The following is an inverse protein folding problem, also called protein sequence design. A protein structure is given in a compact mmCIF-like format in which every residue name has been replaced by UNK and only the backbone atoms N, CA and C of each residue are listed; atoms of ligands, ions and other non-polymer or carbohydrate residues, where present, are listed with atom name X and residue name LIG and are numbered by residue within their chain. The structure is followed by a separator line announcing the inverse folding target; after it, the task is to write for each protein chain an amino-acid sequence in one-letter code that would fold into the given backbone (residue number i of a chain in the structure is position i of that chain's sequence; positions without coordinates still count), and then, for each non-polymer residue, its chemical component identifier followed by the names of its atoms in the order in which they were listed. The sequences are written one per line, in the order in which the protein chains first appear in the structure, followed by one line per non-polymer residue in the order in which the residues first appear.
data_IF_595096851178
#
_entry.id   IF_595096851178
#
_cell.length_a   1.000
_cell.length_b   1.000
_cell.length_c   1.000
_cell.angle_alpha   90.00
_cell.angle_beta   90.00
_cell.angle_gamma   90.00
#
_symmetry.space_group_name_H-M   'P 1'
#
loop_
_entity.id
_entity.type
_entity.pdbx_description
1 polymer ?
#
# COMPACT_ATOMS: atom_id res chain seq x y z
N UNK A 1 34.26 -23.15 -7.38
CA UNK A 1 32.87 -22.35 -6.96
C UNK A 1 32.57 -21.10 -8.19
N UNK A 2 31.53 -21.94 -8.70
CA UNK A 2 30.78 -21.07 -9.83
C UNK A 2 30.37 -20.45 -9.73
N UNK A 3 31.24 -19.07 -10.08
CA UNK A 3 30.59 -17.22 -9.75
C UNK A 3 29.72 -17.06 -10.80
N UNK A 4 28.53 -17.41 -11.41
CA UNK A 4 27.96 -17.14 -12.04
C UNK A 4 27.21 -16.06 -11.95
N UNK A 5 27.69 -14.70 -12.11
CA UNK A 5 27.38 -13.46 -12.05
C UNK A 5 26.27 -13.01 -12.96
N UNK A 6 24.64 -14.09 -11.89
CA UNK A 6 24.00 -13.41 -11.82
C UNK A 6 23.47 -12.28 -11.72
N UNK A 7 23.79 -11.37 -13.05
CA UNK A 7 23.37 -9.73 -13.09
C UNK A 7 21.79 -9.85 -13.26
N UNK A 8 21.16 -9.36 -11.89
CA UNK A 8 20.30 -9.13 -11.18
C UNK A 8 20.05 -7.45 -11.48
N UNK A 9 19.44 -8.00 -13.22
CA UNK A 9 18.24 -6.91 -13.98
C UNK A 9 16.97 -6.45 -12.87
N UNK A 10 17.16 -4.93 -13.00
CA UNK A 10 15.98 -4.84 -12.13
C UNK A 10 14.73 -5.79 -12.54
N UNK A 11 14.20 -6.50 -11.43
CA UNK A 11 13.87 -7.73 -11.46
C UNK A 11 12.44 -7.59 -11.53
N UNK A 12 11.84 -6.46 -11.37
CA UNK A 12 10.44 -6.66 -11.18
C UNK A 12 9.85 -6.27 -12.25
N UNK A 13 10.39 -5.18 -13.35
CA UNK A 13 9.78 -4.76 -14.36
C UNK A 13 10.33 -5.28 -15.68
N UNK A 14 11.06 -6.55 -15.76
CA UNK A 14 11.75 -6.96 -17.20
C UNK A 14 10.76 -7.72 -17.38
N UNK A 15 9.85 -8.46 -16.51
CA UNK A 15 9.39 -9.67 -16.42
C UNK A 15 7.68 -9.60 -16.93
N UNK A 16 6.88 -8.58 -16.49
CA UNK A 16 6.34 -7.85 -16.80
C UNK A 16 5.59 -7.65 -18.38
N UNK A 17 4.81 -8.71 -18.70
CA UNK A 17 4.54 -8.62 -20.08
C UNK A 17 3.69 -7.28 -20.20
N UNK A 18 2.55 -6.84 -19.66
CA UNK A 18 1.78 -5.77 -19.58
C UNK A 18 1.40 -4.92 -18.37
N UNK A 19 0.94 -5.38 -17.32
CA UNK A 19 1.17 -4.86 -16.20
C UNK A 19 1.23 -5.97 -15.06
N UNK A 20 1.37 -5.37 -13.78
CA UNK A 20 1.52 -6.62 -12.81
C UNK A 20 0.50 -6.90 -11.59
N UNK A 21 0.28 -8.20 -11.70
CA UNK A 21 -0.86 -8.68 -10.82
C UNK A 21 -0.24 -8.99 -9.24
N UNK A 22 -1.07 -8.05 -8.39
CA UNK A 22 -0.25 -8.92 -6.88
C UNK A 22 -1.13 -9.05 -6.12
N UNK A 23 -1.21 -9.32 -4.72
CA UNK A 23 -1.81 -9.40 -3.63
C UNK A 23 -0.98 -8.42 -2.43
N UNK A 24 -2.29 -8.34 -1.82
CA UNK A 24 -1.68 -7.80 -0.41
C UNK A 24 -1.72 -9.37 0.63
N UNK A 25 -0.72 -10.06 0.96
CA UNK A 25 -0.47 -10.98 1.72
C UNK A 25 -0.65 -10.89 3.50
N UNK A 26 -2.29 -10.97 3.67
CA UNK A 26 -1.50 -11.00 5.44
C UNK A 26 -1.73 -12.00 5.85
N UNK A 27 -1.13 -11.89 7.26
CA UNK A 27 -0.51 -12.41 7.87
C UNK A 27 -1.10 -12.55 9.42
N UNK A 28 -1.76 -13.49 9.77
CA UNK A 28 -3.03 -13.18 10.35
C UNK A 28 -1.95 -12.98 11.94
N UNK A 29 -2.38 -12.15 12.91
CA UNK A 29 -1.83 -12.31 14.43
C UNK A 29 -0.45 -11.56 14.35
N UNK A 30 0.20 -10.16 14.09
CA UNK A 30 1.32 -9.28 14.47
C UNK A 30 1.23 -9.02 16.28
N UNK A 31 0.25 -9.94 17.03
CA UNK A 31 0.40 -9.89 18.34
C UNK A 31 1.57 -10.56 18.91
N UNK A 32 2.64 -10.44 19.11
CA UNK A 32 3.97 -10.89 20.05
C UNK A 32 3.24 -11.62 21.21
N UNK A 33 3.47 -12.99 21.54
CA UNK A 33 4.12 -14.17 21.13
C UNK A 33 3.40 -15.60 20.26
N UNK A 34 2.80 -14.79 19.44
CA UNK A 34 2.14 -16.45 18.71
C UNK A 34 3.63 -16.87 17.51
N UNK A 35 4.07 -17.82 17.18
CA UNK A 35 4.91 -17.62 16.14
C UNK A 35 3.97 -17.61 14.83
N UNK A 36 3.85 -16.57 13.91
CA UNK A 36 3.35 -16.66 12.82
C UNK A 36 2.73 -17.74 12.05
N UNK A 37 1.75 -18.01 11.96
CA UNK A 37 0.95 -18.80 11.32
C UNK A 37 1.68 -18.45 9.65
N UNK A 38 2.05 -19.92 8.70
CA UNK A 38 2.49 -19.20 7.26
C UNK A 38 0.99 -18.92 7.01
N UNK A 39 0.70 -17.22 6.29
CA UNK A 39 -0.54 -17.00 5.40
C UNK A 39 -0.28 -17.75 4.42
N UNK A 40 -1.60 -18.01 3.58
CA UNK A 40 -2.02 -18.68 2.59
C UNK A 40 -0.59 -18.88 1.61
N UNK A 41 -0.11 -20.60 1.00
CA UNK A 41 0.55 -20.09 -0.56
C UNK A 41 -0.36 -19.38 -1.27
N UNK A 42 0.32 -18.04 -2.25
CA UNK A 42 -0.61 -17.34 -2.99
C UNK A 42 0.10 -17.94 -4.11
N UNK A 43 0.93 -19.04 -4.19
CA UNK A 43 1.06 -19.46 -5.34
C UNK A 43 0.38 -19.97 -6.66
N UNK A 44 -1.00 -20.40 -6.14
CA UNK A 44 -2.20 -20.63 -6.64
C UNK A 44 -2.81 -19.59 -7.33
N UNK A 45 -2.86 -18.00 -7.15
CA UNK A 45 -2.73 -17.21 -7.40
C UNK A 45 -2.37 -16.81 -8.81
N UNK A 46 -1.64 -16.98 -9.41
CA UNK A 46 -0.97 -17.09 -10.61
C UNK A 46 -0.02 -15.36 -10.61
N UNK A 47 0.44 -14.67 -9.68
CA UNK A 47 0.92 -13.72 -9.06
C UNK A 47 2.21 -13.08 -9.70
N UNK A 48 2.50 -11.94 -10.26
CA UNK A 48 3.72 -11.70 -10.67
C UNK A 48 4.42 -10.83 -9.48
N UNK A 49 3.77 -10.74 -8.34
CA UNK A 49 4.65 -9.92 -6.91
C UNK A 49 3.66 -10.15 -6.16
N UNK A 50 4.12 -10.08 -4.80
CA UNK A 50 3.09 -10.24 -3.64
C UNK A 50 3.92 -9.02 -2.16
N UNK A 51 3.17 -8.48 -1.44
CA UNK A 51 4.06 -8.43 0.09
C UNK A 51 3.13 -8.46 0.95
N UNK A 52 3.87 -8.41 1.85
CA UNK A 52 2.92 -8.97 3.12
C UNK A 52 3.23 -7.68 4.31
N UNK A 53 3.15 -6.35 3.95
CA UNK A 53 3.47 -5.04 5.07
C UNK A 53 4.92 -5.40 5.81
N UNK A 54 6.15 -6.05 5.87
CA UNK A 54 6.83 -6.20 6.20
C UNK A 54 8.35 -6.78 5.05
N UNK A 55 9.49 -6.08 5.98
CA UNK A 55 10.42 -6.88 5.27
C UNK A 55 11.24 -7.76 6.03
N UNK A 56 10.42 -7.87 7.32
CA UNK A 56 11.29 -8.96 8.80
C UNK A 56 10.21 -9.92 8.67
N UNK A 57 10.21 -10.72 7.48
CA UNK A 57 10.03 -11.83 7.79
C UNK A 57 10.85 -12.80 7.84
N UNK A 58 10.08 -13.96 8.75
CA UNK A 58 10.82 -15.14 8.85
C UNK A 58 9.76 -16.63 8.72
N UNK A 59 10.26 -17.72 8.09
CA UNK A 59 11.64 -17.95 6.96
C UNK A 59 11.18 -16.41 5.88
N UNK A 60 12.58 -15.71 5.44
CA UNK A 60 12.20 -14.66 4.30
C UNK A 60 11.85 -15.03 2.80
N UNK A 61 10.38 -14.30 2.68
CA UNK A 61 10.15 -14.58 1.37
C UNK A 61 11.01 -13.77 0.31
N UNK A 62 11.63 -13.01 0.98
CA UNK A 62 12.88 -12.14 0.13
C UNK A 62 13.62 -12.89 -1.21
N UNK A 63 13.93 -14.47 -0.55
CA UNK A 63 14.23 -15.40 -2.02
C UNK A 63 13.49 -15.34 -2.88
N UNK A 64 12.38 -14.98 -2.80
CA UNK A 64 11.25 -15.14 -4.17
C UNK A 64 11.11 -14.19 -4.77
N UNK A 65 11.49 -13.81 -6.20
CA UNK A 65 11.49 -12.75 -6.92
C UNK A 65 10.16 -12.37 -6.98
N UNK A 66 9.44 -12.54 -6.91
CA UNK A 66 7.88 -12.11 -6.73
C UNK A 66 7.75 -11.16 -5.01
N UNK A 67 8.19 -11.51 -4.42
CA UNK A 67 8.06 -10.92 -3.30
C UNK A 67 8.44 -9.21 -2.92
N UNK A 68 7.89 -8.37 -2.88
CA UNK A 68 8.28 -6.48 -2.39
C UNK A 68 8.14 -6.52 -1.15
N UNK A 69 9.20 -6.31 -0.78
CA UNK A 69 9.41 -5.62 0.99
C UNK A 69 8.75 -4.44 0.93
N UNK A 70 8.33 -4.45 2.56
CA UNK A 70 7.85 -2.95 2.96
C UNK A 70 8.50 -2.49 3.92
N UNK A 71 9.30 -1.47 4.36
CA UNK A 71 9.00 -0.73 5.51
C UNK A 71 7.45 -0.07 5.62
N UNK A 72 6.88 -0.54 6.55
CA UNK A 72 5.90 -0.38 6.64
C UNK A 72 5.63 1.33 7.69
N UNK A 73 6.65 2.05 8.18
CA UNK A 73 6.24 3.04 9.05
C UNK A 73 7.46 3.57 9.35
N UNK A 74 7.52 5.06 9.42
CA UNK A 74 8.87 5.87 9.78
C UNK A 74 9.51 6.06 11.37
N UNK A 75 8.53 5.15 11.71
CA UNK A 75 9.40 4.57 13.36
C UNK A 75 10.63 4.54 13.66
N UNK A 76 11.60 5.18 14.28
CA UNK A 76 12.70 4.23 15.55
C UNK A 76 12.76 4.23 16.52
N UNK A 77 13.62 3.27 16.99
CA UNK A 77 13.89 2.78 18.42
C UNK A 77 14.17 4.66 19.40
N UNK A 78 14.69 5.47 18.78
CA UNK A 78 15.19 6.00 19.68
C UNK A 78 13.71 7.40 19.64
N UNK A 79 12.61 7.01 18.82
CA UNK A 79 11.49 7.65 18.73
C UNK A 79 10.75 7.67 20.10
N UNK A 80 10.69 6.30 20.89
CA UNK A 80 9.50 6.05 21.95
C UNK A 80 8.78 5.54 21.89
N UNK A 81 8.30 5.13 20.49
CA UNK A 81 6.81 4.93 20.31
C UNK A 81 6.57 3.48 19.17
N UNK A 82 6.41 2.29 20.25
CA UNK A 82 5.95 0.96 19.08
C UNK A 82 7.00 -0.09 18.68
N UNK A 83 6.85 -1.06 18.28
CA UNK A 83 7.25 -1.81 17.98
C UNK A 83 8.05 -1.64 16.33
N UNK A 84 7.34 -1.32 15.29
CA UNK A 84 7.05 -1.10 14.24
C UNK A 84 8.64 -0.44 13.75
N UNK A 85 9.42 -0.90 14.47
CA UNK A 85 11.09 0.24 14.03
C UNK A 85 11.34 -0.20 12.67
N UNK A 86 12.22 0.91 11.86
CA UNK A 86 13.09 0.69 11.15
C UNK A 86 14.18 0.02 11.83
N UNK A 87 14.78 -1.34 11.09
CA UNK A 87 15.94 -1.73 11.86
C UNK A 87 16.73 -1.53 10.32
N UNK A 88 17.78 -0.08 10.80
CA UNK A 88 18.65 0.17 9.75
C UNK A 88 19.89 -0.76 9.23
N UNK A 89 20.36 -1.51 10.27
CA UNK A 89 21.27 -2.22 10.05
C UNK A 89 20.17 -3.72 8.83
N UNK A 90 19.29 -3.89 9.42
CA UNK A 90 18.74 -4.94 8.75
C UNK A 90 18.38 -4.98 7.31
N UNK A 91 17.51 -3.51 7.30
CA UNK A 91 17.18 -2.78 6.27
C UNK A 91 18.87 -2.55 5.29
N UNK A 92 20.08 -2.16 5.41
CA UNK A 92 21.31 -2.12 4.65
C UNK A 92 21.56 -3.93 4.42
N UNK A 93 21.67 -5.04 5.30
CA UNK A 93 21.78 -5.94 4.93
C UNK A 93 21.25 -6.61 3.77
N UNK A 94 19.90 -6.55 4.02
CA UNK A 94 18.81 -7.05 3.00
C UNK A 94 18.63 -6.19 1.61
N UNK A 95 18.88 -5.05 1.35
CA UNK A 95 19.21 -4.02 0.31
C UNK A 95 20.13 -4.73 -0.33
N UNK A 96 21.19 -4.82 0.33
CA UNK A 96 22.75 -5.53 -0.59
C UNK A 96 22.77 -7.23 -0.43
N UNK A 97 21.93 -7.90 0.00
CA UNK A 97 21.48 -9.15 -0.40
C UNK A 97 20.72 -9.63 -1.67
N UNK A 98 20.01 -8.96 -1.83
CA UNK A 98 18.34 -8.42 -2.45
C UNK A 98 19.00 -7.59 -3.61
N UNK A 99 19.98 -7.22 -4.69
CA UNK A 99 20.23 -5.88 -5.47
C UNK A 99 18.81 -6.15 -6.26
N UNK A 100 18.34 -4.90 -7.21
CA UNK A 100 17.43 -4.50 -7.99
C UNK A 100 15.81 -4.75 -7.49
N UNK A 101 15.93 -4.72 -6.04
CA UNK A 101 14.16 -4.75 -5.63
C UNK A 101 13.84 -3.44 -5.56
N UNK A 102 12.73 -4.00 -5.95
CA UNK A 102 11.13 -2.67 -5.78
C UNK A 102 11.28 -2.84 -3.82
N UNK A 103 11.18 -1.59 -2.96
CA UNK A 103 10.45 -1.74 -1.89
C UNK A 103 9.36 -0.75 -1.72
N UNK A 104 8.17 -1.37 -1.46
CA UNK A 104 7.36 -0.07 -0.80
C UNK A 104 7.62 0.59 0.61
N UNK A 105 7.77 1.69 0.89
CA UNK A 105 7.62 2.85 1.78
C UNK A 105 6.70 3.37 2.58
N UNK A 106 6.24 3.03 3.52
CA UNK A 106 5.30 3.66 4.39
C UNK A 106 3.66 3.07 3.99
N UNK A 107 3.22 2.74 4.96
CA UNK A 107 1.56 2.36 4.78
C UNK A 107 0.47 3.31 5.08
N UNK A 108 0.10 3.96 4.41
CA UNK A 108 -1.22 5.20 4.79
C UNK A 108 -0.73 6.13 5.45
N UNK A 109 0.64 6.65 5.47
CA UNK A 109 0.95 7.89 6.40
C UNK A 109 0.37 8.89 6.59
N UNK A 110 -0.57 9.23 5.32
CA UNK A 110 -1.72 10.22 5.04
C UNK A 110 -3.56 9.58 5.54
N UNK A 111 -3.38 8.52 6.25
CA UNK A 111 -4.61 7.94 6.55
C UNK A 111 -5.11 9.08 7.89
N UNK A 112 -6.54 9.84 7.58
CA UNK A 112 -6.92 10.37 8.56
C UNK A 112 -6.92 9.99 9.82
N UNK A 113 -6.47 11.33 10.55
CA UNK A 113 -6.93 10.58 12.61
C UNK A 113 -7.98 9.74 13.12
N UNK A 114 -8.83 11.19 12.16
CA UNK A 114 -10.65 11.10 12.45
C UNK A 114 -11.58 10.32 12.11
N UNK A 115 -10.10 9.14 11.43
CA UNK A 115 -11.29 8.05 10.48
C UNK A 115 -11.17 6.65 11.73
N UNK A 116 -10.48 6.82 12.70
CA UNK A 116 -10.41 5.20 14.00
C UNK A 116 -11.66 5.50 14.87
N UNK A 117 -13.16 4.93 13.99
CA UNK A 117 -14.56 4.41 14.58
C UNK A 117 -13.74 3.30 15.32
N UNK A 118 -13.00 2.82 15.98
CA UNK A 118 -12.79 1.96 16.50
C UNK A 118 -12.89 0.48 15.85
N UNK A 119 -12.92 0.35 14.51
CA UNK A 119 -13.39 -0.59 13.45
C UNK A 119 -12.17 -0.92 13.01
N UNK A 120 -11.29 -0.41 12.67
CA UNK A 120 -9.73 -1.39 12.13
C UNK A 120 -8.46 -0.97 13.22
N UNK A 121 -8.05 -2.38 13.87
CA UNK A 121 -7.52 -1.80 15.46
C UNK A 121 -6.08 -2.13 14.83
N UNK A 122 -5.39 -2.34 13.88
CA UNK A 122 -3.91 -2.32 12.95
C UNK A 122 -3.98 -0.88 13.01
N UNK A 123 -3.14 -0.45 14.03
CA UNK A 123 -2.42 0.89 13.66
C UNK A 123 -1.68 1.49 12.47
N UNK A 124 -1.92 2.32 11.66
CA UNK A 124 -1.61 3.11 10.60
C UNK A 124 -0.19 3.89 10.74
N UNK A 125 0.83 3.68 9.54
CA UNK A 125 1.42 4.28 9.93
C UNK A 125 1.19 5.96 10.34
N UNK A 126 -0.11 6.23 9.88
CA UNK A 126 -0.20 7.76 10.09
C UNK A 126 -0.53 8.49 11.34
N UNK A 127 -0.93 6.68 12.48
CA UNK A 127 -1.04 7.08 14.04
C UNK A 127 0.05 6.74 14.76
N UNK A 128 1.45 6.33 14.25
CA UNK A 128 2.77 6.17 14.62
C UNK A 128 3.20 7.58 14.50
N UNK A 129 3.26 8.07 13.31
CA UNK A 129 3.80 9.31 12.90
C UNK A 129 3.05 10.49 13.24
N UNK A 130 1.91 10.35 14.29
CA UNK A 130 1.02 11.16 14.63
C UNK A 130 1.69 11.27 16.27
N UNK A 131 1.66 10.15 17.14
CA UNK A 131 2.43 9.51 18.35
C UNK A 131 4.12 10.06 18.40
N UNK A 132 4.32 10.31 17.56
CA UNK A 132 6.14 10.79 17.48
C UNK A 132 6.16 12.14 17.31
N UNK A 133 5.25 12.49 16.47
CA UNK A 133 5.02 14.17 16.70
C UNK A 133 4.86 14.83 17.89
N UNK A 134 3.99 14.39 18.45
CA UNK A 134 3.01 14.52 20.03
C UNK A 134 4.03 14.30 20.75
N UNK A 135 4.92 13.20 21.01
CA UNK A 135 6.01 12.72 21.98
C UNK A 135 6.97 14.27 21.95
N UNK A 136 7.52 15.04 20.73
CA UNK A 136 8.04 16.18 20.44
C UNK A 136 7.30 17.31 20.56
N UNK A 137 6.55 17.39 20.38
CA UNK A 137 5.38 18.77 20.90
C UNK A 137 3.72 18.33 21.42
N UNK A 138 3.63 18.02 22.75
CA UNK A 138 2.45 17.37 23.75
C UNK A 138 1.13 18.69 23.48
N UNK A 139 1.49 19.87 22.72
CA UNK A 139 0.45 20.34 21.90
C UNK A 139 -0.35 20.01 20.98
N UNK A 140 0.25 18.93 20.08
CA UNK A 140 -0.82 17.85 18.95
C UNK A 140 -1.19 17.14 19.45
N UNK A 141 -2.72 17.21 19.52
CA UNK A 141 -3.88 16.03 20.15
C UNK A 141 -3.63 15.05 18.96
N UNK A 142 -3.07 13.53 19.20
CA UNK A 142 -3.13 12.45 18.41
C UNK A 142 -4.64 11.98 19.19
N UNK A 143 -5.70 12.40 17.81
CA UNK A 143 -7.32 12.15 18.22
C UNK A 143 -7.42 10.37 17.44
N UNK A 144 -6.59 9.48 17.71
CA UNK A 144 -6.65 8.16 16.82
C UNK A 144 -7.62 7.38 18.06
N UNK A 145 -8.78 6.99 17.50
CA UNK A 145 -10.01 5.85 18.48
C UNK A 145 -11.15 6.72 18.76
N UNK A 146 -12.75 6.14 18.34
CA UNK A 146 -13.99 6.41 18.58
C UNK A 146 -14.02 6.89 19.82
N UNK A 147 -13.25 7.72 20.33
CA UNK A 147 -13.54 7.78 21.73
C UNK A 147 -14.86 9.30 21.67
N UNK A 148 -15.96 9.10 21.44
CA UNK A 148 -16.64 10.83 21.20
C UNK A 148 -16.42 11.59 22.05
N UNK A 149 -15.98 11.39 22.80
CA UNK A 149 -15.53 12.35 23.71
C UNK A 149 -14.04 13.49 23.84
N UNK A 150 -13.05 12.96 22.56
CA UNK A 150 -12.12 13.49 22.41
C UNK A 150 -12.38 14.67 21.97
N UNK A 151 -12.34 16.01 22.10
CA UNK A 151 -12.29 17.20 20.94
C UNK A 151 -12.05 16.87 19.64
N UNK A 152 -12.53 17.31 18.48
CA UNK A 152 -11.91 17.28 17.17
C UNK A 152 -10.69 18.70 17.51
N UNK A 153 -10.19 18.36 17.12
CA UNK A 153 -9.04 19.56 16.90
C UNK A 153 -9.34 20.93 16.22
N UNK A 154 -9.31 21.85 16.67
CA UNK A 154 -9.27 23.07 15.55
C UNK A 154 -8.73 22.70 13.89
N UNK A 155 -9.37 22.51 13.36
CA UNK A 155 -8.83 23.03 11.94
C UNK A 155 -7.55 23.22 11.27
N UNK A 156 -7.05 24.36 11.93
CA UNK A 156 -5.56 24.64 12.03
C UNK A 156 -4.86 23.63 12.49
N UNK A 157 -4.94 22.82 13.75
CA UNK A 157 -4.26 22.37 14.91
C UNK A 157 -3.82 21.02 13.89
N UNK A 158 -5.08 20.74 13.98
CA UNK A 158 -4.81 19.68 12.67
C UNK A 158 -4.11 19.47 11.61
N UNK A 159 -4.33 20.28 10.79
CA UNK A 159 -3.37 21.16 9.07
C UNK A 159 -1.87 20.76 9.78
N UNK A 160 -1.19 21.79 11.04
CA UNK A 160 0.12 22.04 11.56
C UNK A 160 -0.11 20.52 11.68
N UNK A 161 -0.55 19.54 12.29
CA UNK A 161 -0.02 18.18 12.87
C UNK A 161 0.40 17.55 11.82
N UNK A 162 -0.72 17.67 10.56
CA UNK A 162 -0.27 16.56 9.33
C UNK A 162 0.49 17.13 8.36
N UNK A 163 0.69 18.52 8.35
CA UNK A 163 2.14 18.69 8.01
C UNK A 163 3.45 18.40 8.50
N UNK A 164 3.68 18.82 10.09
CA UNK A 164 4.25 17.89 10.62
C UNK A 164 5.08 16.24 10.95
N UNK A 165 3.55 15.88 10.62
CA UNK A 165 3.71 14.68 10.02
C UNK A 165 4.20 13.77 8.36
N UNK A 166 3.86 14.62 7.72
CA UNK A 166 4.31 15.06 6.83
C UNK A 166 6.03 14.95 6.26
N UNK A 167 6.50 15.94 7.20
CA UNK A 167 7.20 16.50 7.19
C UNK A 167 8.82 15.45 7.90
N UNK A 168 8.21 14.86 8.70
CA UNK A 168 8.56 13.99 9.72
C UNK A 168 8.95 12.35 8.42
N UNK A 169 8.05 12.08 7.72
CA UNK A 169 7.81 11.38 6.85
C UNK A 169 8.87 11.44 5.82
N UNK A 170 9.42 12.80 5.12
CA UNK A 170 10.19 12.70 4.01
C UNK A 170 11.47 12.78 4.49
N UNK A 171 11.69 13.27 5.83
CA UNK A 171 13.00 13.30 6.85
C UNK A 171 13.70 11.73 6.82
N UNK A 172 12.39 10.47 6.96
CA UNK A 172 12.32 9.27 7.19
C UNK A 172 12.73 8.51 6.12
N UNK A 173 11.96 8.82 4.99
CA UNK A 173 12.05 8.29 3.34
C UNK A 173 13.12 8.79 3.11
N UNK A 174 14.23 9.90 3.10
CA UNK A 174 14.83 10.45 2.87
C UNK A 174 16.13 8.97 3.43
N UNK A 175 16.63 9.21 4.86
CA UNK A 175 16.77 7.82 5.45
C UNK A 175 16.37 6.87 4.95
N UNK A 176 15.70 6.23 4.34
CA UNK A 176 15.44 4.69 4.54
C UNK A 176 15.92 4.48 2.92
N UNK A 177 15.73 5.60 1.93
CA UNK A 177 16.43 5.73 0.84
C UNK A 177 18.45 6.15 0.86
N UNK A 178 18.45 6.71 1.63
CA UNK A 178 20.30 6.67 1.67
C UNK A 178 20.68 5.14 2.14
N UNK A 179 20.31 4.45 2.80
CA UNK A 179 20.32 3.25 3.60
C UNK A 179 20.51 2.35 2.54
N UNK A 180 19.08 2.29 2.13
CA UNK A 180 18.82 1.68 0.52
C UNK A 180 19.90 1.35 -0.59
N UNK A 181 19.67 2.82 -0.95
CA UNK A 181 20.48 2.99 -2.23
C UNK A 181 21.90 2.92 -2.34
N UNK A 182 22.89 2.98 -0.97
CA UNK A 182 23.96 3.09 -0.57
C UNK A 182 23.97 1.72 -0.83
N UNK A 183 23.45 0.42 -0.27
CA UNK A 183 24.02 -0.98 -0.32
C UNK A 183 22.91 -1.46 -1.63
N UNK A 184 22.41 -0.78 -2.72
CA UNK A 184 22.02 -1.05 -3.65
C UNK A 184 21.50 -0.45 -4.56
N UNK A 185 22.06 0.35 -5.10
CA UNK A 185 21.91 1.64 -6.32
C UNK A 185 20.71 1.01 -6.83
N UNK A 186 20.53 0.29 -7.12
CA UNK A 186 20.00 -0.09 -8.19
C UNK A 186 18.58 -0.55 -7.88
N UNK A 187 18.08 -0.10 -6.66
CA UNK A 187 16.98 -0.34 -5.84
C UNK A 187 16.19 0.96 -6.24
N UNK A 188 14.46 0.32 -6.12
CA UNK A 188 13.21 1.38 -6.37
C UNK A 188 12.52 1.46 -5.43
N UNK A 189 12.09 2.75 -4.61
CA UNK A 189 11.80 2.88 -3.59
C UNK A 189 10.46 3.42 -4.20
N UNK A 190 8.92 3.37 -3.73
CA UNK A 190 8.12 3.40 -4.10
C UNK A 190 7.19 3.99 -2.58
N UNK A 191 6.95 5.19 -2.79
CA UNK A 191 6.41 6.00 -1.60
C UNK A 191 5.39 6.79 -2.19
N UNK A 192 4.25 6.63 -1.33
CA UNK A 192 3.57 5.80 -0.50
C UNK A 192 2.29 5.28 -0.25
N UNK A 193 2.20 4.18 0.19
CA UNK A 193 0.87 3.63 -0.05
C UNK A 193 -0.21 4.33 0.69
N UNK A 194 -0.15 5.45 0.01
CA UNK A 194 -1.39 6.54 0.14
C UNK A 194 -2.40 6.00 0.66
N UNK A 195 -3.47 6.32 1.83
CA UNK A 195 -4.74 5.73 2.15
C UNK A 195 -6.07 6.51 0.80
N UNK A 196 -5.30 7.72 0.80
CA UNK A 196 -6.29 8.78 -0.77
C UNK A 196 -5.66 8.49 -1.74
N UNK A 197 -6.30 8.20 -3.33
CA UNK A 197 -6.07 8.12 -4.35
C UNK A 197 -6.23 9.43 -4.67
N UNK A 198 -5.42 10.29 -4.29
CA UNK A 198 -5.38 11.77 -4.88
C UNK A 198 -4.70 12.78 -4.07
N UNK A 199 -4.10 13.66 -4.79
CA UNK A 199 -3.41 14.73 -4.23
C UNK A 199 -3.80 14.90 -2.62
N UNK A 200 -3.05 14.79 -1.48
CA UNK A 200 -3.65 15.45 -0.13
C UNK A 200 -2.83 16.20 -0.28
N UNK A 201 -3.58 17.19 1.19
CA UNK A 201 -2.43 18.39 1.46
C UNK A 201 -1.08 17.56 2.44
N UNK A 202 -1.45 16.42 3.00
CA UNK A 202 -0.25 16.08 3.80
C UNK A 202 1.08 15.43 2.41
N UNK A 203 0.61 14.75 1.60
CA UNK A 203 1.23 14.63 0.10
C UNK A 203 2.26 15.56 -0.47
N UNK A 204 1.27 16.71 -0.43
CA UNK A 204 2.17 18.28 -0.67
C UNK A 204 3.19 18.14 -0.25
N UNK A 205 2.49 18.45 1.17
CA UNK A 205 3.59 18.75 2.10
C UNK A 205 4.73 17.60 2.34
N UNK A 206 4.57 16.39 2.20
CA UNK A 206 6.15 15.56 1.90
C UNK A 206 6.78 15.97 1.03
N UNK A 207 6.15 16.12 -0.67
CA UNK A 207 6.54 16.23 -1.88
C UNK A 207 7.90 17.30 -1.29
N UNK A 208 6.89 18.79 -0.70
CA UNK A 208 7.91 20.03 -0.31
C UNK A 208 8.86 20.05 0.28
N UNK A 209 8.78 19.29 1.47
CA UNK A 209 9.69 18.67 2.46
C UNK A 209 11.13 18.32 2.28
N UNK A 210 10.68 17.18 0.59
CA UNK A 210 11.88 16.95 0.41
C UNK A 210 12.32 17.42 -0.70
N UNK A 211 11.19 18.52 -1.53
CA UNK A 211 12.01 19.46 -2.52
C UNK A 211 13.33 20.22 -2.15
N UNK A 212 12.82 20.70 -0.70
CA UNK A 212 13.15 21.88 -0.28
C UNK A 212 14.69 21.54 0.92
N UNK A 213 14.30 20.03 1.52
CA UNK A 213 15.61 19.61 2.52
C UNK A 213 16.11 18.55 1.73
N UNK A 214 15.48 17.68 0.97
CA UNK A 214 16.01 16.31 0.46
C UNK A 214 16.39 16.30 -0.59
N UNK A 215 16.67 17.65 -1.48
CA UNK A 215 16.83 17.21 -3.16
C UNK A 215 17.39 16.19 -4.06
N UNK A 216 18.28 15.71 -3.31
CA UNK A 216 18.72 14.62 -4.04
C UNK A 216 18.22 13.63 -4.16
N UNK A 217 17.15 13.41 -2.88
CA UNK A 217 16.16 11.81 -2.86
C UNK A 217 15.30 12.21 -3.80
N UNK A 218 15.15 11.10 -4.94
CA UNK A 218 14.22 11.22 -5.32
C UNK A 218 13.19 9.55 -5.13
N UNK A 219 11.85 9.82 -5.75
CA UNK A 219 11.11 8.70 -5.50
C UNK A 219 10.59 7.85 -6.75
N UNK A 220 11.22 6.72 -6.74
CA UNK A 220 11.16 5.41 -7.84
C UNK A 220 9.95 5.22 -8.60
N UNK A 221 8.79 5.51 -8.22
CA UNK A 221 7.61 5.25 -8.00
C UNK A 221 6.20 5.68 -6.92
N UNK A 222 5.26 5.82 -7.60
CA UNK A 222 4.23 5.71 -6.40
C UNK A 222 3.14 4.93 -6.10
N UNK A 223 2.72 4.34 -4.77
CA UNK A 223 2.06 3.80 -4.25
C UNK A 223 1.23 4.59 -4.19
N UNK A 224 -0.35 3.93 -4.04
CA UNK A 224 -1.71 4.15 -3.69
C UNK A 224 -2.64 3.20 -3.56
N UNK A 225 -3.74 3.63 -2.50
CA UNK A 225 -4.85 2.41 -1.89
C UNK A 225 -6.13 2.77 -2.95
N UNK A 226 -6.73 1.88 -2.84
CA UNK A 226 -7.53 2.23 -3.59
C UNK A 226 -9.68 1.35 -3.20
N UNK A 227 -10.06 1.82 -2.13
CA UNK A 227 -11.27 1.48 -1.73
C UNK A 227 -12.33 2.04 -1.97
N UNK A 228 -13.28 1.90 -3.22
CA UNK A 228 -14.39 3.08 -3.82
C UNK A 228 -15.23 3.21 -2.67
N UNK A 229 -15.70 2.22 -1.53
CA UNK A 229 -16.57 2.39 -0.59
C UNK A 229 -16.17 2.85 0.58
N UNK A 230 -14.87 4.10 0.49
CA UNK A 230 -14.53 4.21 1.67
C UNK A 230 -14.10 5.47 1.55
N UNK A 231 -13.59 6.25 2.57
CA UNK A 231 -12.35 7.32 2.10
C UNK A 231 -11.67 7.77 1.37
N UNK A 232 -10.89 6.49 0.88
CA UNK A 232 -9.64 6.85 0.14
C UNK A 232 -10.00 6.93 -0.77
N UNK A 233 -11.62 7.38 -1.64
CA UNK A 233 -11.72 7.70 -2.81
C UNK A 233 -12.88 8.76 -2.99
N UNK A 234 -13.25 9.39 -3.68
CA UNK A 234 -14.25 10.40 -4.25
C UNK A 234 -15.57 10.15 -3.98
N UNK A 235 -15.54 8.87 -4.21
CA UNK A 235 -16.62 7.66 -4.64
C UNK A 235 -17.67 7.96 -3.11
N UNK A 236 -19.03 8.17 -3.94
CA UNK A 236 -20.00 8.46 -2.90
C UNK A 236 -20.35 7.34 -2.41
N UNK A 237 -20.55 6.94 -1.37
CA UNK A 237 -21.05 6.03 -0.72
C UNK A 237 -22.26 5.49 -0.95
N UNK A 238 -23.07 6.22 -1.01
CA UNK A 238 -24.57 5.82 -1.65
C UNK A 238 -24.60 5.54 -2.77
N UNK A 239 -23.49 5.24 -3.71
CA UNK A 239 -23.47 4.62 -5.41
C UNK A 239 -24.05 3.50 -5.16
N UNK A 240 -25.05 3.17 -6.16
CA UNK A 240 -25.52 1.70 -6.38
C UNK A 240 -24.17 0.80 -7.32
N UNK A 241 -23.87 -0.07 -6.51
CA UNK A 241 -22.50 -1.17 -6.98
C UNK A 241 -22.88 -0.99 -8.19
N UNK A 242 -23.46 -1.08 -9.61
CA UNK A 242 -22.78 -1.34 -10.75
C UNK A 242 -22.45 0.38 -11.66
N UNK A 243 -22.82 1.39 -10.48
CA UNK A 243 -22.04 2.71 -10.72
C UNK A 243 -21.01 2.98 -10.45
N UNK A 244 -20.42 2.08 -8.96
CA UNK A 244 -19.23 2.71 -8.53
C UNK A 244 -17.94 2.37 -9.83
N UNK A 245 -17.91 1.85 -10.68
CA UNK A 245 -16.61 1.59 -11.61
C UNK A 245 -16.60 3.23 -12.17
N UNK A 246 -17.59 3.83 -12.55
CA UNK A 246 -17.43 4.96 -13.56
C UNK A 246 -16.73 6.24 -12.39
N UNK A 247 -17.42 6.03 -11.61
CA UNK A 247 -16.92 7.33 -10.08
C UNK A 247 -15.08 6.46 -10.56
N UNK A 248 -14.75 5.48 -9.69
CA UNK A 248 -13.48 4.99 -9.25
C UNK A 248 -12.23 5.29 -10.84
N UNK A 249 -13.01 4.95 -12.07
CA UNK A 249 -11.66 4.92 -13.09
C UNK A 249 -11.71 6.58 -13.35
N UNK A 250 -12.74 7.54 -13.25
CA UNK A 250 -12.61 8.92 -13.10
C UNK A 250 -11.60 9.50 -12.20
N UNK A 251 -11.53 9.23 -11.04
CA UNK A 251 -10.80 9.50 -9.61
C UNK A 251 -9.22 9.08 -10.16
N UNK A 252 -9.50 7.54 -10.71
CA UNK A 252 -7.84 7.30 -10.98
C UNK A 252 -7.36 7.69 -11.94
N UNK A 253 -8.29 8.44 -13.23
CA UNK A 253 -7.45 8.93 -13.92
C UNK A 253 -7.10 10.38 -14.14
N UNK A 254 -8.03 10.92 -12.63
CA UNK A 254 -7.52 12.06 -12.64
C UNK A 254 -6.79 12.07 -11.80
N UNK A 255 -6.27 10.74 -10.83
CA UNK A 255 -4.51 11.10 -10.37
C UNK A 255 -3.22 10.61 -11.28
N UNK A 256 -3.93 9.83 -12.34
CA UNK A 256 -2.57 9.28 -13.52
C UNK A 256 -2.30 11.14 -14.14
N UNK A 257 -3.37 12.01 -14.47
CA UNK A 257 -2.77 13.37 -15.05
C UNK A 257 -2.24 14.19 -13.74
N UNK A 258 -2.38 14.31 -12.75
CA UNK A 258 -2.20 14.48 -11.33
C UNK A 258 -0.51 14.38 -11.54
N UNK A 259 -0.26 13.35 -11.73
CA UNK A 259 1.00 12.71 -11.63
C UNK A 259 2.04 13.03 -12.71
N UNK A 260 1.23 13.07 -13.95
CA UNK A 260 2.07 13.02 -15.43
C UNK A 260 2.67 14.70 -14.85
N UNK A 261 1.69 15.58 -14.45
CA UNK A 261 2.01 16.88 -14.54
C UNK A 261 3.09 17.54 -12.97
N UNK A 262 3.24 15.96 -11.84
CA UNK A 262 4.41 16.42 -11.36
C UNK A 262 5.76 15.52 -11.87
N UNK A 263 5.32 14.85 -12.57
CA UNK A 263 6.89 14.17 -13.57
C UNK A 263 7.26 15.02 -14.21
N UNK A 264 6.21 16.14 -15.03
CA UNK A 264 6.69 17.27 -15.88
C UNK A 264 7.58 18.76 -15.32
N UNK A 265 7.15 18.70 -13.68
CA UNK A 265 8.15 19.87 -13.02
C UNK A 265 9.53 19.50 -13.48
N UNK A 266 10.43 20.85 -12.80
CA UNK A 266 11.84 20.57 -13.10
C UNK A 266 12.04 20.24 -11.73
N UNK A 267 11.89 20.70 -10.81
CA UNK A 267 11.83 20.65 -9.42
C UNK A 267 11.39 19.62 -9.10
N UNK A 268 10.70 18.35 -9.46
CA UNK A 268 9.81 17.06 -9.50
C UNK A 268 10.59 16.18 -8.54
N UNK A 269 10.13 15.75 -7.27
CA UNK A 269 10.49 14.96 -6.61
C UNK A 269 10.82 13.71 -7.03
N UNK A 270 9.93 12.85 -7.96
CA UNK A 270 9.98 11.57 -8.94
C UNK A 270 11.29 11.50 -9.83
N UNK A 271 11.55 10.64 -9.95
CA UNK A 271 12.68 9.52 -10.71
C UNK A 271 11.79 10.29 -12.06
N UNK A 272 12.48 10.10 -12.75
CA UNK A 272 12.41 10.11 -14.67
C UNK A 272 11.51 9.04 -15.29
N UNK A 273 10.59 9.04 -15.36
CA UNK A 273 9.55 7.91 -15.62
C UNK A 273 8.58 7.28 -14.17
N UNK A 274 8.64 8.02 -13.23
CA UNK A 274 8.19 7.24 -12.13
C UNK A 274 6.77 6.80 -12.42
N UNK A 275 6.66 5.33 -12.10
CA UNK A 275 5.35 4.35 -12.71
C UNK A 275 4.48 4.87 -11.06
N UNK A 276 3.34 4.56 -11.78
CA UNK A 276 1.69 4.61 -10.80
C UNK A 276 1.72 2.08 -10.07
N UNK A 277 1.65 2.49 -8.77
CA UNK A 277 0.79 1.18 -8.54
C UNK A 277 -0.29 1.39 -7.42
N UNK A 278 -0.80 0.03 -7.91
CA UNK A 278 -2.29 -0.02 -6.89
C UNK A 278 -1.95 -0.60 -6.16
N UNK A 279 -1.39 -0.47 -4.75
CA UNK A 279 -0.71 -1.83 -3.86
C UNK A 279 -1.63 -2.18 -2.93
N UNK A 280 -2.85 -1.58 -3.20
CA UNK A 280 -4.11 -2.38 -2.38
C UNK A 280 -5.73 -1.87 -3.32
N UNK A 281 -6.41 -2.69 -3.43
CA UNK A 281 -7.38 -2.79 -4.44
C UNK A 281 -8.56 -3.62 -3.96
N UNK A 282 -9.91 -3.19 -3.50
CA UNK A 282 -11.01 -4.41 -2.84
C UNK A 282 -11.57 -3.24 -2.86
N UNK A 283 -12.62 -4.22 -1.57
CA UNK A 283 -13.66 -3.78 -1.20
C UNK A 283 -13.49 -3.49 0.44
N UNK A 284 -13.84 -2.92 1.24
CA UNK A 284 -13.62 -2.60 2.82
C UNK A 284 -14.92 -1.79 3.42
N UNK A 285 -15.56 -2.30 4.49
CA UNK A 285 -16.63 -1.80 4.93
C UNK A 285 -16.32 -1.00 5.99
N UNK A 286 -16.36 0.11 6.22
CA UNK A 286 -16.33 1.13 7.28
C UNK A 286 -17.16 1.51 8.66
N UNK A 287 -17.92 0.67 7.70
CA UNK A 287 -19.11 1.14 8.61
C UNK A 287 -19.36 0.21 9.49
N UNK A 288 -18.64 -0.77 9.67
CA UNK A 288 -19.29 -1.95 10.67
C UNK A 288 -19.99 -3.54 10.04
N UNK A 289 -19.91 -4.25 11.15
CA UNK A 289 -20.77 -5.71 10.71
C UNK A 289 -22.29 -5.28 11.22
N UNK A 290 -22.54 -3.94 11.24
CA UNK A 290 -24.27 -4.17 10.87
C UNK A 290 -24.53 -3.98 9.52
N UNK A 291 -24.65 -5.04 8.70
CA UNK A 291 -25.17 -4.85 7.67
C UNK A 291 -26.15 -3.67 7.23
N UNK A 292 -25.55 -2.45 6.76
CA UNK A 292 -26.38 -1.43 6.31
C UNK A 292 -27.29 -2.16 4.77
N UNK A 293 -28.33 -2.32 4.40
CA UNK A 293 -29.15 -2.84 3.53
C UNK A 293 -28.43 -2.03 2.41
N UNK A 294 -28.16 -3.42 1.55
CA UNK A 294 -26.75 -2.16 0.63
C UNK A 294 -25.35 -3.12 0.48
N UNK A 295 -24.90 -4.03 1.68
CA UNK A 295 -23.74 -4.35 1.23
C UNK A 295 -23.75 -5.33 0.03
N UNK A 296 -22.93 -4.96 -0.93
CA UNK A 296 -22.72 -5.96 -2.27
C UNK A 296 -22.18 -7.22 -1.95
N UNK A 297 -22.60 -8.37 -2.53
CA UNK A 297 -22.72 -9.49 -2.44
C UNK A 297 -21.00 -9.93 -3.00
N UNK A 298 -20.40 -11.04 -2.69
CA UNK A 298 -19.41 -11.62 -3.58
C UNK A 298 -18.95 -11.26 -5.08
N UNK A 299 -20.18 -11.80 -5.76
CA UNK A 299 -20.40 -11.83 -7.49
C UNK A 299 -20.35 -10.47 -7.05
N UNK A 300 -21.31 -9.75 -7.02
CA UNK A 300 -21.38 -8.15 -7.43
C UNK A 300 -19.94 -7.30 -7.08
N UNK A 301 -19.14 -7.66 -6.13
CA UNK A 301 -17.87 -7.11 -5.60
C UNK A 301 -16.77 -7.49 -7.21
N UNK A 302 -17.20 -9.00 -7.52
CA UNK A 302 -16.25 -9.48 -8.34
C UNK A 302 -16.58 -8.73 -9.96
N UNK A 303 -18.30 -8.64 -9.90
CA UNK A 303 -18.62 -8.40 -11.42
C UNK A 303 -18.60 -6.81 -11.38
N UNK A 304 -18.10 -6.01 -10.69
CA UNK A 304 -18.76 -4.67 -9.98
C UNK A 304 -16.91 -3.78 -9.81
N UNK A 305 -16.34 -4.50 -9.35
CA UNK A 305 -14.87 -3.87 -8.71
C UNK A 305 -13.50 -4.70 -9.67
N UNK A 306 -14.04 -6.15 -9.05
CA UNK A 306 -12.67 -6.85 -9.82
C UNK A 306 -12.23 -6.97 -10.87
N UNK A 307 -13.74 -7.23 -11.73
CA UNK A 307 -13.56 -7.63 -13.52
C UNK A 307 -13.03 -6.37 -14.02
N UNK A 308 -13.75 -5.05 -13.97
CA UNK A 308 -13.44 -3.98 -14.26
C UNK A 308 -12.09 -3.56 -14.15
N UNK A 309 -11.93 -3.04 -13.33
CA UNK A 309 -10.35 -3.28 -12.91
C UNK A 309 -9.07 -3.83 -14.18
N UNK A 310 -9.74 -5.07 -13.87
CA UNK A 310 -8.72 -6.54 -14.71
C UNK A 310 -9.07 -5.63 -16.20
N UNK A 311 -10.00 -5.58 -16.69
CA UNK A 311 -10.31 -5.07 -18.15
C UNK A 311 -9.77 -3.89 -18.53
N UNK A 312 -9.95 -2.98 -17.14
CA UNK A 312 -9.17 -1.98 -18.00
C UNK A 312 -7.66 -1.81 -17.57
N UNK A 313 -6.95 -2.63 -17.33
CA UNK A 313 -5.91 -3.06 -17.32
C UNK A 313 -5.12 -3.75 -18.54
N UNK A 314 -6.47 -4.40 -18.93
CA UNK A 314 -5.85 -5.10 -19.99
C UNK A 314 -6.15 -4.64 -21.42
N UNK A 315 -7.19 -3.84 -21.47
CA UNK A 315 -7.45 -3.01 -22.53
C UNK A 315 -6.81 -1.94 -22.99
N UNK A 316 -6.37 -0.92 -21.68
CA UNK A 316 -6.25 0.40 -22.25
C UNK A 316 -5.13 0.72 -21.39
N UNK A 317 -4.24 2.36 -21.75
CA UNK A 317 -3.72 2.67 -21.08
C UNK A 317 -3.99 3.20 -19.80
N UNK A 318 -3.78 2.33 -18.48
CA UNK A 318 -4.16 2.83 -17.31
C UNK A 318 -3.86 4.04 -16.79
N UNK A 319 -2.52 3.91 -17.30
CA UNK A 319 -1.78 4.60 -16.43
C UNK A 319 -0.64 4.19 -15.46
N UNK A 320 -1.19 2.74 -14.89
CA UNK A 320 -1.08 2.21 -13.91
C UNK A 320 0.15 0.86 -14.20
N UNK A 321 1.08 0.88 -13.71
CA UNK A 321 1.82 -0.77 -14.09
C UNK A 321 1.72 -2.01 -12.82
N UNK A 322 0.99 -1.68 -11.80
CA UNK A 322 0.43 -2.78 -11.14
C UNK A 322 -0.88 -2.78 -10.07
N UNK A 323 -1.27 -3.53 -9.78
CA UNK A 323 -2.56 -3.84 -8.94
C UNK A 323 -2.55 -4.93 -8.46
N UNK A 324 -2.18 -5.03 -6.88
CA UNK A 324 -2.36 -5.70 -5.68
C UNK A 324 -3.66 -5.99 -5.18
N UNK A 325 -4.60 -7.40 -5.35
CA UNK A 325 -5.87 -7.06 -4.61
C UNK A 325 -5.84 -7.20 -2.98
N UNK A 326 -6.64 -6.39 -2.03
CA UNK A 326 -7.17 -6.65 -0.66
C UNK A 326 -8.18 -7.07 -0.56
N UNK A 327 -8.15 -8.20 -0.07
CA UNK A 327 -6.86 -9.05 0.69
C UNK A 327 -7.04 -10.56 0.57
N UNK A 328 -5.74 -11.48 1.25
CA UNK A 328 -5.73 -13.03 0.57
C UNK A 328 -6.61 -13.50 1.34
N UNK A 329 -6.57 -12.85 2.94
CA UNK A 329 -7.68 -13.37 4.29
C UNK A 329 -8.05 -12.61 4.61
N UNK A 330 -9.01 -11.75 5.16
CA UNK A 330 -9.02 -10.90 6.61
C UNK A 330 -10.49 -11.99 7.12
N UNK A 331 -9.73 -12.31 8.80
CA UNK A 331 -11.42 -12.86 9.35
C UNK A 331 -11.58 -12.29 10.39
N UNK A 332 -11.41 -10.59 10.06
CA UNK A 332 -12.07 -9.59 10.77
C UNK A 332 -14.03 -9.55 10.30
N UNK A 333 -14.24 -9.26 11.55
CA UNK A 333 -15.69 -8.71 10.91
C UNK A 333 -16.07 -7.59 10.01
N UNK A 334 -14.97 -7.05 9.07
CA UNK A 334 -14.84 -5.83 8.79
C UNK A 334 -14.89 -5.99 7.14
N UNK A 335 -13.96 -7.25 6.65
CA UNK A 335 -13.82 -7.76 5.37
C UNK A 335 -14.83 -8.73 4.81
N UNK A 336 -15.75 -8.54 4.26
CA UNK A 336 -16.87 -9.33 3.83
C UNK A 336 -16.08 -10.31 3.43
N UNK A 337 -16.50 -11.44 3.38
CA UNK A 337 -16.27 -12.97 2.76
C UNK A 337 -16.42 -12.94 1.61
N UNK A 338 -16.94 -11.75 0.66
CA UNK A 338 -16.71 -11.69 -0.99
C UNK A 338 -15.66 -10.87 -1.54
N UNK A 339 -14.60 -10.48 -0.53
CA UNK A 339 -13.28 -9.69 -0.84
C UNK A 339 -12.22 -10.51 -0.67
N UNK A 340 -12.37 -11.78 0.42
CA UNK A 340 -11.06 -12.52 0.89
C UNK A 340 -10.76 -13.29 -0.84
N UNK A 341 -9.55 -13.57 -0.98
CA UNK A 341 -9.26 -14.40 -2.16
C UNK A 341 -9.65 -15.82 -1.18
N UNK A 342 -8.87 -16.20 -0.29
CA UNK A 342 -8.98 -17.39 0.38
C UNK A 342 -10.31 -18.21 1.52
N UNK A 343 -10.91 -18.87 1.47
CA UNK A 343 -11.70 -19.02 2.79
C UNK A 343 -10.46 -20.14 3.71
N UNK A 344 -10.75 -20.16 4.77
CA UNK A 344 -9.92 -20.63 6.06
C UNK A 344 -11.02 -21.56 6.34
N UNK A 345 -10.50 -22.89 6.46
CA UNK A 345 -11.47 -24.51 6.61
C UNK A 345 -11.67 -24.36 7.65
N UNK A 346 -12.12 -25.22 7.85
CA UNK A 346 -12.62 -25.98 9.83
C UNK A 346 -11.35 -26.55 9.62
N UNK A 347 -10.37 -26.98 9.38
CA UNK A 347 -9.09 -27.73 9.60
C UNK A 347 -8.03 -26.64 10.12
N UNK A 348 -8.35 -25.03 10.06
CA UNK A 348 -7.37 -24.11 10.01
C UNK A 348 -6.95 -24.28 8.39
N UNK A 349 -6.73 -24.37 7.24
CA UNK A 349 -6.39 -24.89 6.12
C UNK A 349 -6.41 -23.57 5.23
N UNK A 350 -6.12 -23.15 4.28
CA UNK A 350 -6.80 -22.19 3.05
C UNK A 350 -6.92 -22.79 1.68
N UNK A 351 -7.80 -22.09 1.76
CA UNK A 351 -9.02 -22.82 0.41
C UNK A 351 -9.32 -22.17 -0.78
N UNK A 352 -8.58 -22.39 -2.15
CA UNK A 352 -9.34 -21.08 -2.89
C UNK A 352 -10.38 -21.47 -3.70
N UNK A 353 -11.68 -21.02 -2.46
CA UNK A 353 -12.45 -21.31 -3.27
C UNK A 353 -13.95 -20.31 -3.25
N UNK A 354 -12.79 -19.22 -2.68
CA UNK A 354 -14.11 -17.83 -2.91
C UNK A 354 -14.19 -17.39 -4.73
N UNK A 355 -15.16 -17.11 -5.03
CA UNK A 355 -15.71 -16.61 -5.78
C UNK A 355 -13.76 -15.47 -6.76
N UNK A 356 -14.29 -14.82 -5.61
CA UNK A 356 -12.73 -13.61 -6.07
C UNK A 356 -12.03 -14.07 -6.15
N UNK A 357 -11.44 -15.45 -5.46
CA UNK A 357 -10.30 -16.04 -5.51
C UNK A 357 -10.23 -16.94 -6.73
N UNK A 358 -11.40 -17.15 -6.32
CA UNK A 358 -11.15 -18.02 -8.25
C UNK A 358 -11.18 -17.49 -9.43
N UNK A 359 -11.62 -16.30 -9.43
CA UNK A 359 -11.87 -14.92 -10.17
C UNK A 359 -10.38 -14.69 -10.94
N UNK A 360 -9.86 -13.73 -9.54
CA UNK A 360 -8.29 -13.61 -9.42
C UNK A 360 -7.33 -14.17 -9.83
N UNK A 361 -7.23 -16.25 -9.40
CA UNK A 361 -6.48 -16.69 -9.78
C UNK A 361 -6.32 -17.15 -11.51
N UNK A 362 -7.89 -16.81 -12.41
CA UNK A 362 -7.46 -16.92 -13.75
C UNK A 362 -7.45 -15.90 -14.21
N UNK A 363 -7.52 -15.24 -13.64
CA UNK A 363 -7.02 -13.96 -14.83
C UNK A 363 -5.34 -13.94 -14.75
N UNK A 364 -5.13 -14.01 -16.06
CA UNK A 364 -3.48 -14.17 -16.63
C UNK A 364 -3.62 -12.43 -17.10
N UNK A 365 -2.60 -11.88 -16.55
CA UNK A 365 -1.89 -10.64 -17.74
C UNK A 365 -1.65 -10.67 -18.76
N UNK A 366 -2.51 -9.94 -19.85
CA UNK A 366 -1.64 -9.78 -21.50
C UNK A 366 -0.71 -10.05 -21.45
N UNK A 367 0.33 -10.38 -22.30
CA UNK A 367 1.31 -10.14 -22.50
C UNK A 367 1.10 -9.09 -23.73
N UNK A 368 2.20 -8.03 -23.20
CA UNK A 368 2.50 -6.60 -24.21
C UNK A 368 2.87 -7.51 -25.49
N UNK A 369 1.80 -7.27 -26.46
CA UNK A 369 1.97 -6.70 -27.88
C UNK A 369 3.16 -5.63 -27.62
N UNK A 370 3.94 -6.47 -28.28
CA UNK A 370 5.68 -5.37 -28.25
C UNK A 370 4.82 -4.14 -28.90
N UNK A 371 5.09 -2.99 -28.42
CA UNK A 371 4.02 -1.38 -29.21
C UNK A 371 5.62 -1.81 -30.56
N UNK A 372 4.48 -1.65 -31.79
CA UNK A 372 5.68 -1.43 -32.94
C UNK A 372 6.51 -0.08 -32.76
#
# INVERSE_FOLDING_TARGET
MDSSLHLYLPLVHTHWTSWGKGVGKHVPNATPPLIPTPGPDVSPLNLNWYYNWSYKVTPSPLETRSFVPMVWCAGKPSDGVGANHIDTAKLQELAAAYPGRVWLVFNEPDHPATLNSGVYSYGQCAEWLCKIVRQQNPQYPCAWGGNSGTPTPNPTVQATLQAKMAELAADRFAEVSDIIKTADPSARLFCCGNFFDHNTDWWEDFKEQLRTQHSGVKIDGVAIHVYPWTRSTNCNYNYDVSEIWGCLQGDLEGFTAAHAAELARTDSVLASGAPLWITEYGYLNYNGPTATPGTPTADQIVNYVMMPMVNWFQTGPSGYQAVAWYVTIDQSAYTPEGTNLFYVTSSGTYALTTPAGTTWAGVVPATATSAP
#
